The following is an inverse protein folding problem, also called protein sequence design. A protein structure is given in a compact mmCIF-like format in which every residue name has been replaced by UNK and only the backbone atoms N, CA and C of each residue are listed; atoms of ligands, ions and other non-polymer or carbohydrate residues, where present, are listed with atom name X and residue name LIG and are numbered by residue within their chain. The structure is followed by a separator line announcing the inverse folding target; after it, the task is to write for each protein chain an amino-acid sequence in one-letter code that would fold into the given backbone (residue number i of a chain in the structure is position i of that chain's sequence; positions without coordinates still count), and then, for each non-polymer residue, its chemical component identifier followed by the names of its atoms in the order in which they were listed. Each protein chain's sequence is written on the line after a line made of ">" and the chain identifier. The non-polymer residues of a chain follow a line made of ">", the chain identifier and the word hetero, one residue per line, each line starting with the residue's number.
data_IF_771120570260
#
_entry.id   IF_771120570260
#
_cell.length_a   1.000
_cell.length_b   1.000
_cell.length_c   1.000
_cell.angle_alpha   90.00
_cell.angle_beta   90.00
_cell.angle_gamma   90.00
#
_symmetry.space_group_name_H-M   'P 1'
#
loop_
_entity.id
_entity.type
_entity.pdbx_description
1 polymer ?
#
# COMPACT_ATOMS: atom_id res chain seq x y z
N UNK A 1 10.05 12.75 -3.88
CA UNK A 1 10.89 13.34 -2.87
C UNK A 1 11.86 12.21 -3.02
N UNK A 2 13.27 12.20 -2.53
CA UNK A 2 13.99 11.53 -2.68
C UNK A 2 15.16 11.50 -1.69
N UNK A 3 14.54 11.70 -0.62
CA UNK A 3 16.01 11.62 0.47
C UNK A 3 15.79 10.29 1.04
N UNK A 4 17.42 9.87 1.21
CA UNK A 4 17.57 8.63 2.21
C UNK A 4 17.54 8.91 3.30
N UNK A 5 17.44 9.78 4.17
CA UNK A 5 16.77 9.74 5.82
C UNK A 5 15.44 9.39 5.97
N UNK A 6 15.22 8.49 6.45
CA UNK A 6 13.38 7.93 7.24
C UNK A 6 12.93 9.46 7.92
N UNK A 7 13.59 9.84 8.66
CA UNK A 7 13.07 11.14 9.33
C UNK A 7 12.98 12.66 8.48
N UNK A 8 13.72 12.88 7.88
CA UNK A 8 13.46 14.04 6.72
C UNK A 8 12.59 13.41 6.15
N UNK A 9 12.19 12.20 5.46
CA UNK A 9 11.16 11.61 4.53
C UNK A 9 9.94 12.11 5.21
N UNK A 10 9.40 11.89 6.44
CA UNK A 10 8.26 11.67 7.45
C UNK A 10 8.07 13.60 7.08
N UNK A 11 9.32 14.24 7.52
CA UNK A 11 8.98 15.44 7.90
C UNK A 11 8.50 16.43 6.53
N UNK A 12 9.18 16.14 5.52
CA UNK A 12 9.10 16.44 3.87
C UNK A 12 7.78 16.49 3.31
N UNK A 13 7.35 14.98 3.91
CA UNK A 13 6.03 14.27 3.39
C UNK A 13 5.04 14.86 4.55
N UNK A 14 4.86 15.33 5.95
CA UNK A 14 3.75 16.23 6.42
C UNK A 14 3.94 17.89 5.53
N UNK A 15 5.19 18.30 5.55
CA UNK A 15 5.35 19.55 5.01
C UNK A 15 4.08 19.46 3.31
N UNK A 16 4.64 18.86 2.55
CA UNK A 16 3.81 18.57 1.50
C UNK A 16 2.37 18.64 1.64
N UNK A 17 1.59 17.87 3.02
CA UNK A 17 0.52 17.32 3.17
C UNK A 17 0.02 18.86 3.76
N UNK A 18 0.40 19.51 4.44
CA UNK A 18 0.39 21.28 4.58
C UNK A 18 0.02 22.32 3.45
N UNK A 19 1.12 21.72 2.75
CA UNK A 19 1.06 22.61 1.56
C UNK A 19 -0.04 22.25 0.59
N UNK A 20 -0.32 21.00 0.63
CA UNK A 20 -1.90 19.73 -0.25
C UNK A 20 -3.07 20.99 0.45
N UNK A 21 -3.30 20.71 1.48
CA UNK A 21 -4.37 21.40 2.20
C UNK A 21 -4.66 22.95 2.19
N UNK A 22 -3.01 23.72 2.22
CA UNK A 22 -3.99 25.05 1.87
C UNK A 22 -4.35 25.25 0.58
N UNK A 23 -3.67 24.54 -0.78
CA UNK A 23 -4.26 24.22 -2.33
C UNK A 23 -5.66 23.72 -1.96
N UNK A 24 -5.95 22.37 -1.38
CA UNK A 24 -7.88 22.79 -1.61
C UNK A 24 -8.35 23.44 -0.60
N UNK A 25 -8.04 24.22 0.66
CA UNK A 25 -8.55 25.21 1.06
C UNK A 25 -9.07 26.18 0.23
N UNK A 26 -8.12 26.80 -0.71
CA UNK A 26 -8.21 28.00 -1.88
C UNK A 26 -9.10 27.07 -2.93
N UNK A 27 -9.35 26.31 -3.18
CA UNK A 27 -9.99 25.60 -4.67
C UNK A 27 -11.35 25.78 -3.99
N UNK A 28 -11.83 25.73 -2.34
CA UNK A 28 -13.09 25.91 -2.03
C UNK A 28 -13.60 27.07 -1.48
N UNK A 29 -12.56 27.59 -0.93
CA UNK A 29 -13.17 29.27 -0.71
C UNK A 29 -14.09 30.85 -1.49
N UNK A 30 -14.11 29.46 -3.02
CA UNK A 30 -14.90 30.59 -4.01
C UNK A 30 -16.13 30.46 -4.06
N UNK A 31 -16.84 29.79 -3.10
CA UNK A 31 -18.63 28.93 -3.25
C UNK A 31 -19.47 29.80 -2.20
N UNK A 32 -18.95 31.22 -1.59
CA UNK A 32 -20.51 31.96 -1.04
C UNK A 32 -19.69 33.37 -0.67
N UNK A 33 -21.23 34.05 -0.69
CA UNK A 33 -21.25 35.48 -1.13
C UNK A 33 -21.24 36.06 -2.43
N UNK A 34 -22.60 36.68 -2.51
CA UNK A 34 -23.55 37.74 -1.96
C UNK A 34 -23.00 38.80 -2.16
N UNK A 35 -24.21 39.47 -3.12
CA UNK A 35 -24.08 40.68 -3.83
C UNK A 35 -23.40 42.01 -2.39
N UNK A 36 -22.55 43.15 -2.96
CA UNK A 36 -22.17 44.19 -1.95
C UNK A 36 -20.74 43.92 -1.76
N UNK A 37 -19.55 44.23 -2.20
CA UNK A 37 -18.83 44.69 -1.72
C UNK A 37 -17.59 44.50 -1.15
N UNK A 38 -16.53 43.73 -1.96
CA UNK A 38 -15.58 43.29 -1.72
C UNK A 38 -14.17 43.88 -2.36
N UNK A 39 -13.73 44.78 -1.46
CA UNK A 39 -11.78 44.97 -2.58
C UNK A 39 -11.29 43.55 -2.65
N UNK A 40 -10.88 44.28 -4.50
CA UNK A 40 -10.21 42.53 -4.74
C UNK A 40 -8.59 43.00 -3.73
N UNK A 41 -8.88 42.04 -2.95
CA UNK A 41 -7.58 41.17 -2.81
C UNK A 41 -7.09 40.32 -4.07
N UNK A 42 -6.22 40.78 -4.95
CA UNK A 42 -5.58 39.89 -6.00
C UNK A 42 -4.76 38.62 -5.38
N UNK A 43 -5.55 37.59 -5.27
CA UNK A 43 -4.69 36.13 -5.22
C UNK A 43 -5.14 35.09 -5.76
N UNK A 44 -4.62 35.59 -7.12
CA UNK A 44 -4.89 34.77 -8.33
C UNK A 44 -4.98 33.07 -7.73
N UNK A 45 -5.80 32.07 -7.52
CA UNK A 45 -6.05 31.18 -6.86
C UNK A 45 -5.66 30.33 -8.29
N UNK A 46 -3.99 29.93 -8.77
CA UNK A 46 -3.45 28.99 -9.51
C UNK A 46 -3.75 27.57 -9.39
N UNK A 47 -5.00 27.20 -10.15
CA UNK A 47 -5.44 25.67 -9.70
C UNK A 47 -3.78 25.29 -10.73
N UNK A 48 -2.82 24.62 -10.18
CA UNK A 48 -1.77 24.03 -10.50
C UNK A 48 -2.88 22.66 -11.51
N UNK A 49 -2.50 22.27 -12.37
CA UNK A 49 -2.53 20.99 -13.38
C UNK A 49 -2.08 20.13 -12.44
N UNK A 50 -2.86 18.73 -12.13
CA UNK A 50 -1.94 17.49 -12.04
C UNK A 50 -1.01 17.27 -12.74
N UNK A 51 0.44 16.84 -12.48
CA UNK A 51 1.40 16.65 -12.91
C UNK A 51 1.58 14.73 -13.42
N UNK A 52 2.66 14.97 -14.34
CA UNK A 52 3.08 13.67 -14.63
C UNK A 52 4.00 13.22 -13.92
N UNK A 53 4.23 11.81 -13.12
CA UNK A 53 5.37 11.57 -12.36
C UNK A 53 5.73 10.21 -12.48
N UNK A 54 7.33 9.94 -12.92
CA UNK A 54 7.84 8.24 -12.71
C UNK A 54 8.08 8.33 -11.48
N UNK A 55 7.53 7.27 -10.61
CA UNK A 55 8.17 6.93 -9.27
C UNK A 55 9.14 5.99 -9.41
N UNK A 56 10.07 6.17 -8.57
CA UNK A 56 11.54 4.82 -8.68
C UNK A 56 10.95 3.47 -8.40
N UNK A 57 11.69 2.77 -9.29
CA UNK A 57 11.43 0.93 -8.58
C UNK A 57 11.40 0.78 -7.02
N UNK A 58 12.49 1.11 -6.70
CA UNK A 58 12.53 1.28 -5.11
C UNK A 58 12.74 2.75 -4.47
N UNK A 59 12.17 2.99 -3.43
CA UNK A 59 12.53 4.10 -2.62
C UNK A 59 13.99 4.04 -1.97
N UNK A 60 14.26 5.30 -2.17
CA UNK A 60 15.59 4.97 -1.21
C UNK A 60 15.55 4.95 0.55
N UNK A 61 16.73 4.38 0.60
CA UNK A 61 17.42 4.47 1.57
C UNK A 61 18.39 4.36 2.22
N UNK A 62 19.07 4.66 3.53
CA UNK A 62 20.36 4.64 4.04
C UNK A 62 21.22 3.59 3.26
N UNK A 63 22.21 3.47 3.15
CA UNK A 63 23.59 2.36 3.21
C UNK A 63 23.30 1.64 4.65
N UNK A 64 23.76 2.76 5.45
CA UNK A 64 23.61 1.82 6.84
C UNK A 64 22.13 0.92 7.58
N UNK A 65 21.42 1.03 6.75
CA UNK A 65 19.92 0.20 6.99
C UNK A 65 20.16 -1.52 6.39
N UNK A 66 20.27 -2.49 7.62
CA UNK A 66 20.71 -3.32 7.50
C UNK A 66 18.73 -4.33 6.35
N UNK A 67 19.37 -4.79 5.41
CA UNK A 67 18.03 -5.77 4.63
C UNK A 67 17.93 -7.33 5.28
N UNK A 68 17.07 -7.38 5.66
CA UNK A 68 17.23 -8.94 5.77
C UNK A 68 15.72 -9.83 5.31
N UNK A 69 15.49 -10.98 4.91
CA UNK A 69 14.34 -12.07 4.23
C UNK A 69 13.20 -11.44 5.41
N UNK A 70 11.99 -11.29 4.94
CA UNK A 70 10.75 -11.57 5.95
C UNK A 70 11.00 -12.79 6.64
N UNK A 71 11.07 -12.75 7.95
CA UNK A 71 11.47 -13.96 8.84
C UNK A 71 12.44 -14.17 9.25
N UNK A 72 13.52 -13.77 8.73
CA UNK A 72 14.73 -13.26 9.30
C UNK A 72 15.37 -12.41 10.02
N UNK A 73 14.40 -11.33 10.55
CA UNK A 73 14.45 -10.23 11.00
C UNK A 73 14.63 -10.34 13.00
N UNK A 74 14.89 -9.59 13.32
CA UNK A 74 14.82 -10.08 15.31
C UNK A 74 13.66 -9.91 15.92
N UNK A 75 13.87 -11.49 16.23
CA UNK A 75 12.40 -11.98 17.23
C UNK A 75 11.94 -11.11 17.99
N UNK A 76 10.83 -10.84 17.55
CA UNK A 76 9.42 -10.01 18.28
C UNK A 76 9.06 -10.68 19.74
N UNK A 77 9.58 -10.34 20.86
CA UNK A 77 9.45 -11.02 22.20
C UNK A 77 7.90 -10.34 22.30
N UNK A 78 7.27 -10.54 24.09
CA UNK A 78 6.01 -10.15 24.16
C UNK A 78 5.91 -9.23 25.42
N UNK A 79 6.56 -8.21 24.56
CA UNK A 79 7.12 -6.40 25.40
C UNK A 79 7.48 -6.36 26.92
N UNK A 80 8.11 -7.90 27.45
CA UNK A 80 8.31 -7.71 29.01
C UNK A 80 9.83 -7.33 29.45
N UNK A 81 10.52 -7.52 28.22
CA UNK A 81 11.94 -6.54 28.45
C UNK A 81 11.89 -5.82 27.67
N UNK A 82 13.10 -4.57 28.19
CA UNK A 82 13.36 -3.41 27.28
C UNK A 82 13.35 -4.03 25.60
N UNK A 83 14.60 -4.81 25.58
CA UNK A 83 14.86 -5.14 24.21
C UNK A 83 13.77 -6.16 23.32
N UNK A 84 12.92 -6.01 24.25
CA UNK A 84 11.55 -7.00 23.54
C UNK A 84 10.70 -5.74 23.11
N UNK A 85 10.70 -4.32 23.54
CA UNK A 85 10.00 -3.38 23.33
C UNK A 85 10.45 -2.51 22.07
N UNK A 86 11.89 -2.41 22.32
CA UNK A 86 12.44 -1.64 21.14
C UNK A 86 12.23 -2.55 19.76
N UNK A 87 12.39 -4.09 20.13
CA UNK A 87 12.03 -4.51 18.75
C UNK A 87 10.76 -4.65 17.84
N UNK A 88 9.58 -4.90 19.10
CA UNK A 88 8.24 -4.36 18.39
C UNK A 88 8.17 -3.02 18.10
N UNK A 89 8.65 -1.87 18.64
CA UNK A 89 8.63 -0.49 18.16
C UNK A 89 9.34 -0.57 16.72
N UNK A 90 10.69 -0.99 16.58
CA UNK A 90 11.45 -0.79 15.66
C UNK A 90 10.92 -1.18 14.55
N UNK A 91 10.33 -2.83 14.47
CA UNK A 91 9.22 -3.58 13.57
C UNK A 91 8.05 -2.31 13.01
N UNK A 92 7.70 -1.82 13.76
CA UNK A 92 6.60 -1.01 13.88
C UNK A 92 6.56 0.22 12.71
N UNK A 93 8.17 0.94 13.19
CA UNK A 93 8.24 2.15 12.25
C UNK A 93 8.97 1.57 11.11
N UNK A 94 9.23 0.37 10.78
CA UNK A 94 9.75 0.06 9.70
C UNK A 94 8.61 -0.33 8.49
N UNK A 95 7.46 -0.82 9.24
CA UNK A 95 6.11 -0.62 8.27
C UNK A 95 5.67 0.59 7.90
N UNK A 96 5.31 1.82 8.92
CA UNK A 96 5.15 2.76 8.69
C UNK A 96 6.29 3.65 7.96
N UNK A 97 7.67 3.28 7.57
CA UNK A 97 8.68 3.90 6.47
C UNK A 97 7.77 3.24 4.87
N UNK A 98 7.59 2.03 5.03
CA UNK A 98 7.43 1.60 4.02
C UNK A 98 5.74 1.63 3.39
N UNK A 99 4.87 2.01 4.36
CA UNK A 99 3.74 2.41 4.33
C UNK A 99 3.49 4.15 3.50
N UNK A 100 4.24 5.11 4.34
CA UNK A 100 4.88 6.33 3.32
C UNK A 100 5.12 6.63 1.68
N UNK A 101 5.79 5.28 1.72
CA UNK A 101 6.22 5.85 0.49
C UNK A 101 5.05 4.85 -0.56
N UNK A 102 4.61 4.22 0.06
CA UNK A 102 3.19 2.94 -0.38
C UNK A 102 2.21 4.21 -1.29
N UNK A 103 2.06 4.96 0.10
CA UNK A 103 0.97 6.13 -0.29
C UNK A 103 1.30 7.01 -1.55
N UNK A 104 2.77 7.64 -0.78
CA UNK A 104 3.06 8.55 -2.39
C UNK A 104 2.94 7.67 -3.33
N UNK A 105 3.82 6.21 -3.80
CA UNK A 105 3.68 5.36 -4.68
C UNK A 105 2.51 5.34 -5.58
N UNK A 106 1.50 5.38 -4.62
CA UNK A 106 -0.03 5.06 -5.43
C UNK A 106 -0.45 6.52 -6.01
N UNK A 107 -0.17 7.27 -5.43
CA UNK A 107 -0.42 8.70 -6.30
C UNK A 107 0.37 8.87 -7.49
N UNK A 108 1.72 8.60 -7.27
CA UNK A 108 2.19 9.04 -8.66
C UNK A 108 2.26 7.81 -10.04
N UNK A 109 2.13 6.65 -9.44
CA UNK A 109 2.24 5.72 -10.13
C UNK A 109 0.61 5.34 -10.68
N UNK A 110 -0.75 5.56 -10.43
CA UNK A 110 -1.55 5.02 -10.39
C UNK A 110 -2.74 6.54 -10.51
N UNK A 111 -2.16 7.71 -10.43
CA UNK A 111 -2.96 9.08 -10.82
C UNK A 111 -3.16 9.20 -11.86
N UNK A 112 -2.44 8.76 -12.94
CA UNK A 112 -2.62 8.36 -14.24
C UNK A 112 -2.59 6.78 -14.53
N UNK A 113 -3.79 6.77 -15.78
CA UNK A 113 -3.74 4.71 -15.81
C UNK A 113 -3.99 5.23 -17.44
N UNK A 114 -3.63 3.66 -17.98
CA UNK A 114 -4.27 3.60 -19.60
C UNK A 114 -4.93 2.11 -19.11
N UNK A 115 -6.52 1.66 -19.36
CA UNK A 115 -6.86 0.16 -19.43
C UNK A 115 -5.65 -0.73 -19.46
N UNK A 116 -4.72 -0.82 -20.31
CA UNK A 116 -3.86 -1.41 -19.89
C UNK A 116 -2.81 -1.55 -18.75
N UNK A 117 -2.84 -0.46 -17.66
CA UNK A 117 -2.61 -0.32 -16.61
C UNK A 117 -3.51 -0.40 -15.33
N UNK A 118 -4.61 -0.72 -15.84
CA UNK A 118 -5.93 -0.24 -14.77
C UNK A 118 -6.13 -1.49 -13.91
N UNK A 119 -5.80 -2.78 -14.94
CA UNK A 119 -6.50 -3.88 -14.64
C UNK A 119 -7.33 -4.47 -15.17
N UNK A 120 -7.60 -5.49 -16.05
CA UNK A 120 -7.81 -6.71 -16.33
C UNK A 120 -6.87 -7.67 -16.24
N UNK A 121 -5.67 -6.90 -17.38
CA UNK A 121 -4.58 -7.69 -18.02
C UNK A 121 -4.88 -9.11 -17.47
N UNK A 122 -4.97 -10.42 -18.16
CA UNK A 122 -4.31 -11.82 -17.31
C UNK A 122 -3.14 -11.99 -17.95
N UNK A 123 -2.71 -11.12 -18.33
CA UNK A 123 -1.13 -11.55 -19.13
C UNK A 123 -1.72 -11.33 -20.72
N UNK A 124 -2.77 -11.13 -21.17
CA UNK A 124 -2.33 -11.22 -22.15
C UNK A 124 -3.89 -11.17 -23.15
N UNK A 125 -4.68 -10.11 -22.69
CA UNK A 125 -5.76 -9.94 -23.24
C UNK A 125 -6.03 -7.87 -23.85
N UNK A 126 -5.15 -7.13 -24.22
CA UNK A 126 -5.65 -6.37 -24.77
C UNK A 126 -5.16 -5.92 -26.07
N UNK A 127 -5.89 -6.33 -27.16
CA UNK A 127 -5.81 -5.31 -28.51
C UNK A 127 -6.95 -4.58 -28.70
N UNK A 128 -6.16 -3.33 -29.20
CA UNK A 128 -6.76 -2.60 -29.47
C UNK A 128 -7.76 -1.79 -29.10
N UNK A 129 -8.19 -0.24 -28.95
CA UNK A 129 -8.63 0.95 -29.05
C UNK A 129 -8.00 1.86 -27.76
N UNK A 130 -7.34 2.97 -29.10
CA UNK A 130 -6.59 4.01 -28.41
C UNK A 130 -7.05 4.41 -26.49
N UNK A 131 -5.22 4.16 -26.31
CA UNK A 131 -4.98 4.09 -24.70
C UNK A 131 -5.58 5.13 -24.20
N UNK A 132 -6.87 5.30 -23.71
CA UNK A 132 -7.12 6.90 -23.27
C UNK A 132 -6.79 6.71 -21.89
N UNK A 133 -6.00 7.34 -21.75
CA UNK A 133 -5.43 7.96 -20.53
C UNK A 133 -6.31 8.47 -19.58
N UNK A 134 -7.14 7.70 -17.92
CA UNK A 134 -7.37 7.86 -17.20
C UNK A 134 -6.95 8.86 -16.25
N UNK A 135 -7.23 9.93 -15.62
CA UNK A 135 -7.09 10.33 -14.30
C UNK A 135 -7.56 10.00 -13.37
N UNK A 136 -7.47 9.78 -12.45
CA UNK A 136 -7.90 9.52 -11.02
C UNK A 136 -8.50 10.61 -10.49
N UNK A 137 -9.95 10.73 -9.89
CA UNK A 137 -10.31 11.89 -9.17
C UNK A 137 -9.40 12.67 -8.43
N UNK A 138 -9.81 14.13 -7.83
CA UNK A 138 -8.78 14.45 -6.81
C UNK A 138 -8.90 14.01 -5.31
N UNK A 139 -10.01 13.45 -5.08
CA UNK A 139 -10.21 12.51 -4.40
C UNK A 139 -9.38 11.59 -3.46
N UNK A 140 -8.52 11.08 -5.01
CA UNK A 140 -7.65 10.23 -4.94
C UNK A 140 -6.57 10.52 -4.50
N UNK A 141 -5.86 11.24 -4.87
CA UNK A 141 -4.73 12.36 -3.98
C UNK A 141 -4.57 12.58 -2.96
N UNK A 142 -5.90 13.26 -2.42
CA UNK A 142 -6.57 13.87 -1.07
C UNK A 142 -6.38 12.67 -0.01
N UNK A 143 -6.83 11.34 -0.40
CA UNK A 143 -6.82 10.44 0.48
C UNK A 143 -5.53 9.96 0.73
N UNK A 144 -4.90 9.72 -0.01
CA UNK A 144 -3.48 9.16 -0.28
C UNK A 144 -2.20 9.95 0.23
N UNK A 145 -2.28 11.31 0.14
CA UNK A 145 -2.00 12.49 0.85
C UNK A 145 -1.86 12.18 2.24
N UNK A 146 -3.56 12.15 2.93
CA UNK A 146 -3.61 12.21 3.97
C UNK A 146 -3.28 10.70 4.77
N UNK A 147 -3.32 9.66 4.15
CA UNK A 147 -2.55 7.94 4.57
C UNK A 147 -1.09 8.55 4.84
N UNK A 148 -0.19 9.30 3.46
CA UNK A 148 0.91 9.39 3.79
C UNK A 148 1.47 10.43 4.86
N UNK A 149 0.53 11.69 5.20
CA UNK A 149 0.92 11.99 6.46
C UNK A 149 0.64 11.32 7.98
N UNK A 150 -0.75 10.79 7.48
CA UNK A 150 -0.51 9.71 9.05
C UNK A 150 0.51 8.57 9.30
N UNK A 151 0.76 7.75 8.45
CA UNK A 151 1.73 7.50 8.65
C UNK A 151 3.26 8.26 8.88
N UNK A 152 3.37 8.91 8.47
CA UNK A 152 4.72 10.25 8.92
C UNK A 152 4.43 10.42 10.29
N UNK A 153 3.36 10.55 10.71
CA UNK A 153 3.01 11.03 11.80
C UNK A 153 3.45 9.54 13.16
N UNK A 154 2.91 8.41 12.46
CA UNK A 154 3.15 6.80 13.46
C UNK A 154 4.49 6.85 13.27
N UNK A 155 5.29 6.87 12.13
CA UNK A 155 6.77 6.99 12.28
C UNK A 155 7.35 7.29 13.32
N UNK A 156 6.89 8.79 13.03
CA UNK A 156 7.70 9.72 14.35
C UNK A 156 7.75 9.85 15.80
N UNK A 157 6.19 9.46 15.82
CA UNK A 157 5.79 8.77 17.30
C UNK A 157 6.46 7.29 17.87
N UNK A 158 6.76 6.55 16.97
CA UNK A 158 7.54 5.04 16.79
C UNK A 158 8.60 5.57 17.24
N UNK A 159 9.65 6.71 16.23
CA UNK A 159 10.84 7.13 16.56
C UNK A 159 11.01 7.69 17.95
N UNK A 160 10.35 8.85 18.28
CA UNK A 160 10.55 9.23 19.39
C UNK A 160 10.75 8.33 20.66
N UNK A 161 9.19 7.34 20.51
CA UNK A 161 9.31 6.37 21.57
C UNK A 161 10.67 5.47 21.70
N UNK A 162 11.29 5.22 20.46
CA UNK A 162 12.89 4.33 20.38
C UNK A 162 13.95 5.16 21.07
N UNK A 163 13.39 6.29 20.87
CA UNK A 163 15.00 7.17 21.41
C UNK A 163 14.76 7.68 22.85
N UNK A 164 13.23 7.51 23.09
CA UNK A 164 13.41 7.78 24.67
C UNK A 164 13.52 6.15 25.57
N UNK A 165 13.91 5.14 24.52
CA UNK A 165 14.24 3.80 25.13
C UNK A 165 15.79 3.52 24.89
N UNK A 166 16.48 4.56 24.20
CA UNK A 166 18.06 4.68 23.79
C UNK A 166 18.15 3.80 22.85
N UNK A 167 17.25 3.97 21.20
CA UNK A 167 17.81 3.31 20.28
C UNK A 167 16.88 4.06 19.51
N UNK A 168 17.60 3.73 18.08
CA UNK A 168 16.85 4.53 17.07
C UNK A 168 16.31 3.55 15.56
N UNK A 169 15.59 3.99 14.96
CA UNK A 169 14.98 2.96 13.48
C UNK A 169 16.89 2.75 12.96
N UNK A 170 16.73 1.68 12.46
CA UNK A 170 17.63 1.30 11.57
C UNK A 170 18.84 0.27 12.75
N UNK A 171 18.91 1.15 13.59
CA UNK A 171 19.79 -0.07 14.73
C UNK A 171 19.32 -1.48 14.94
N UNK A 172 18.10 -2.05 14.20
CA UNK A 172 17.87 -3.56 14.09
C UNK A 172 17.54 -3.43 12.18
N UNK A 173 18.00 -4.83 11.85
CA UNK A 173 17.47 -5.23 10.46
C UNK A 173 16.48 -5.33 10.40
N UNK A 174 15.29 -4.45 8.91
CA UNK A 174 14.93 -4.32 8.60
C UNK A 174 14.54 -5.25 7.07
N UNK A 175 13.15 -5.51 7.14
CA UNK A 175 13.01 -6.08 5.79
C UNK A 175 11.60 -5.55 5.08
N UNK A 176 11.92 -5.32 3.69
CA UNK A 176 10.54 -4.64 2.85
C UNK A 176 9.27 -5.08 2.44
N UNK A 177 9.00 -5.88 3.30
CA UNK A 177 7.83 -7.34 2.51
C UNK A 177 6.50 -6.75 2.60
N UNK A 178 6.34 -5.76 2.63
CA UNK A 178 5.10 -4.43 2.14
C UNK A 178 5.26 -4.39 0.69
N UNK A 179 6.80 -3.43 0.61
CA UNK A 179 7.52 -2.81 -0.61
C UNK A 179 7.59 -4.31 -1.71
N UNK A 180 7.21 -5.35 -1.39
CA UNK A 180 7.70 -6.16 -2.51
C UNK A 180 6.22 -6.67 -2.92
N UNK A 181 4.99 -6.51 -2.07
CA UNK A 181 3.90 -6.52 -2.66
C UNK A 181 3.64 -5.59 -3.18
N UNK A 182 4.21 -4.43 -3.74
CA UNK A 182 3.88 -2.95 -3.71
C UNK A 182 4.56 -3.16 -5.62
N UNK A 183 5.60 -3.83 -5.89
CA UNK A 183 6.10 -4.08 -6.80
C UNK A 183 5.67 -5.31 -7.43
N UNK A 184 5.39 -6.64 -7.08
CA UNK A 184 4.40 -7.46 -7.49
C UNK A 184 3.28 -6.71 -8.42
N UNK A 185 2.33 -5.85 -7.29
CA UNK A 185 1.75 -5.18 -7.83
C UNK A 185 1.11 -3.75 -8.64
N UNK A 186 2.52 -3.01 -8.90
CA UNK A 186 3.08 -2.40 -9.63
C UNK A 186 2.61 -1.95 -11.06
N UNK A 187 1.48 -2.72 -11.37
CA UNK A 187 0.94 -2.36 -12.98
C UNK A 187 -0.29 -2.98 -12.53
N UNK A 188 -0.72 -2.79 -11.72
CA UNK A 188 -2.51 -2.59 -11.12
C UNK A 188 -2.77 -1.86 -10.16
N UNK A 189 -3.43 -0.86 -10.21
CA UNK A 189 -4.33 -0.35 -8.97
C UNK A 189 -4.91 -1.13 -8.47
N UNK A 190 -5.71 -1.89 -9.18
CA UNK A 190 -7.08 -2.70 -8.48
C UNK A 190 -6.38 -3.63 -7.55
N UNK A 191 -5.11 -4.61 -8.31
CA UNK A 191 -4.51 -5.73 -7.48
C UNK A 191 -3.80 -4.61 -6.00
N UNK A 192 -3.48 -3.73 -6.02
CA UNK A 192 -2.23 -2.72 -5.27
C UNK A 192 -3.32 -2.76 -3.78
N UNK A 193 -4.79 -1.85 -4.62
CA UNK A 193 -5.67 -2.12 -3.41
C UNK A 193 -6.40 -2.70 -3.05
N UNK A 194 -6.14 -3.88 -3.52
CA UNK A 194 -6.64 -5.39 -3.00
C UNK A 194 -5.67 -6.08 -1.93
N UNK A 195 -4.43 -5.71 -2.36
CA UNK A 195 -3.19 -6.90 -1.71
C UNK A 195 -2.71 -5.96 -0.80
N UNK A 196 -2.21 -4.83 -0.81
CA UNK A 196 -2.05 -3.89 0.23
C UNK A 196 -3.21 -3.01 1.48
N UNK A 197 -3.65 -2.40 0.51
CA UNK A 197 -4.85 -1.71 1.35
C UNK A 197 -5.91 -2.34 2.32
N UNK A 198 -6.41 -3.18 1.57
CA UNK A 198 -7.47 -4.18 2.08
C UNK A 198 -7.03 -5.59 2.68
N UNK A 199 -5.77 -6.57 2.33
CA UNK A 199 -4.88 -7.39 3.20
C UNK A 199 -3.77 -7.10 3.94
N UNK A 200 -3.13 -6.55 3.59
CA UNK A 200 -1.79 -5.67 4.50
C UNK A 200 -1.94 -5.08 5.61
N UNK A 201 -3.03 -3.76 5.18
CA UNK A 201 -3.33 -2.79 6.93
C UNK A 201 -4.13 -3.49 7.08
N UNK A 202 -5.27 -4.10 7.01
CA UNK A 202 -6.35 -5.03 7.16
C UNK A 202 -5.82 -5.94 8.47
N UNK A 203 -4.71 -6.40 8.49
CA UNK A 203 -3.64 -7.14 9.37
C UNK A 203 -3.18 -6.27 10.41
N UNK A 204 -2.77 -5.19 10.13
CA UNK A 204 -2.75 -4.11 11.43
C UNK A 204 -3.61 -4.24 12.34
N UNK A 205 -4.72 -4.13 11.81
CA UNK A 205 -6.62 -4.56 12.84
C UNK A 205 -6.44 -5.48 13.36
N UNK A 206 -5.74 -6.74 13.53
CA UNK A 206 -6.23 -7.47 13.74
C UNK A 206 -4.90 -7.73 15.11
N UNK A 207 -3.73 -7.63 14.54
CA UNK A 207 -2.25 -7.78 15.21
C UNK A 207 -2.24 -6.84 16.70
N UNK A 208 -2.52 -5.07 15.97
CA UNK A 208 -2.49 -4.06 16.94
C UNK A 208 -3.43 -4.29 18.26
N UNK A 209 -4.48 -4.89 18.12
CA UNK A 209 -4.99 -4.75 19.81
C UNK A 209 -4.09 -5.81 20.86
N UNK A 210 -3.34 -7.19 20.29
CA UNK A 210 -2.70 -7.74 21.26
C UNK A 210 -1.21 -7.25 21.56
N UNK A 211 -1.24 -6.41 20.47
CA UNK A 211 0.48 -5.49 20.94
C UNK A 211 0.21 -4.29 21.53
N UNK A 212 -1.12 -3.78 21.67
CA UNK A 212 -1.67 -2.62 22.55
C UNK A 212 -1.75 -3.25 23.99
N UNK A 213 -2.24 -4.35 23.98
CA UNK A 213 -2.38 -4.70 25.36
C UNK A 213 -1.08 -6.03 26.22
N UNK A 214 -0.23 -6.40 25.21
CA UNK A 214 1.19 -6.26 25.77
C UNK A 214 1.46 -5.32 26.46
N UNK A 215 1.72 -4.03 25.49
CA UNK A 215 2.82 -3.27 26.02
C UNK A 215 1.57 -2.53 27.66
N UNK A 216 0.41 -2.23 27.44
CA UNK A 216 -0.36 -1.95 29.00
C UNK A 216 -0.19 -3.20 29.92
N UNK A 217 -0.27 -4.69 29.54
CA UNK A 217 0.32 -5.39 30.92
C UNK A 217 1.88 -5.33 31.37
N UNK A 218 2.61 -4.82 30.16
CA UNK A 218 4.05 -4.66 31.00
C UNK A 218 4.40 -3.44 31.22
N UNK A 219 3.45 -2.84 31.53
CA UNK A 219 3.47 -1.13 32.74
C UNK A 219 3.78 -0.06 31.43
N UNK A 220 3.89 -0.47 30.06
CA UNK A 220 4.52 1.10 28.68
C UNK A 220 3.30 1.22 28.42
N UNK A 221 2.35 2.28 28.96
CA UNK A 221 1.01 2.76 28.95
C UNK A 221 1.39 3.79 27.89
N UNK A 222 2.92 4.73 27.83
CA UNK A 222 2.95 5.29 27.01
C UNK A 222 2.95 4.86 25.42
N UNK A 223 3.64 3.79 24.70
CA UNK A 223 3.84 3.04 23.51
C UNK A 223 2.33 2.96 23.63
N UNK A 224 1.38 2.12 24.72
CA UNK A 224 -0.10 1.32 24.47
C UNK A 224 -0.80 2.60 23.80
N UNK A 225 -0.65 3.91 24.92
CA UNK A 225 -1.47 4.64 24.55
C UNK A 225 -1.18 5.60 22.62
N UNK A 226 0.00 5.56 22.16
CA UNK A 226 0.20 5.53 21.36
C UNK A 226 -0.06 4.71 20.29
N UNK A 227 0.32 3.32 20.02
CA UNK A 227 -0.64 2.40 19.36
C UNK A 227 -1.99 2.49 19.24
N UNK A 228 -2.88 2.93 20.22
CA UNK A 228 -4.16 2.89 19.83
C UNK A 228 -4.46 4.21 18.67
N UNK A 229 -4.08 5.21 18.82
CA UNK A 229 -3.87 5.94 18.30
C UNK A 229 -3.85 5.92 17.10
N UNK A 230 -2.64 4.98 16.88
CA UNK A 230 -2.44 4.58 14.91
C UNK A 230 -3.79 3.63 14.76
N UNK A 231 -3.71 2.30 15.49
CA UNK A 231 -4.98 1.88 15.38
C UNK A 231 -6.57 2.44 14.87
N UNK A 232 -6.76 3.66 15.77
CA UNK A 232 -7.77 4.28 15.21
C UNK A 232 -7.50 4.71 13.82
N UNK A 233 -6.43 5.03 12.92
CA UNK A 233 -5.96 5.77 11.68
C UNK A 233 -6.06 4.32 10.96
N UNK A 234 -5.96 3.43 11.21
CA UNK A 234 -5.86 1.91 10.35
C UNK A 234 -7.02 1.52 9.36
N UNK A 235 -8.37 2.00 10.66
CA UNK A 235 -9.63 1.38 10.20
C UNK A 235 -10.01 2.40 8.72
N UNK A 236 -9.37 4.19 9.21
CA UNK A 236 -9.90 4.51 7.72
C UNK A 236 -8.58 4.54 6.69
N UNK A 237 -7.17 3.81 6.70
CA UNK A 237 -6.65 3.60 5.51
C UNK A 237 -7.24 2.16 4.83
N UNK A 238 -7.63 1.29 5.74
CA UNK A 238 -8.75 0.27 5.30
C UNK A 238 -9.97 0.64 4.09
N UNK A 239 -10.33 1.43 4.91
CA UNK A 239 -11.71 1.95 4.19
C UNK A 239 -11.38 2.86 2.85
N UNK A 240 -10.12 3.24 3.05
CA UNK A 240 -9.38 4.05 1.42
C UNK A 240 -9.01 3.07 0.54
N UNK A 241 -8.45 1.94 0.95
CA UNK A 241 -8.40 0.66 0.10
C UNK A 241 -9.43 -0.12 -0.46
N UNK A 242 -10.62 0.03 0.71
CA UNK A 242 -11.78 -0.62 -0.41
C UNK A 242 -12.69 -0.23 -1.16
N UNK A 243 -12.50 1.26 -0.78
CA UNK A 243 -13.43 2.42 -1.84
C UNK A 243 -12.77 2.61 -3.20
N UNK A 244 -11.42 2.35 -3.12
CA UNK A 244 -10.70 2.83 -4.65
C UNK A 244 -10.39 1.32 -5.49
N UNK A 245 -10.46 0.04 -4.46
CA UNK A 245 -11.01 -0.96 -5.07
C UNK A 245 -12.31 -0.95 -6.39
N UNK A 246 -13.16 -1.05 -4.86
CA UNK A 246 -14.76 -0.59 -6.00
C UNK A 246 -14.65 0.08 -6.61
N UNK A 247 -14.10 1.30 -6.73
CA UNK A 247 -14.64 2.58 -8.04
C UNK A 247 -13.49 1.98 -9.29
N UNK A 248 -12.32 1.41 -8.91
CA UNK A 248 -11.61 0.89 -10.03
C UNK A 248 -12.48 -0.05 -10.83
N UNK A 249 -12.89 -1.14 -10.09
CA UNK A 249 -13.55 -2.65 -10.82
C UNK A 249 -15.32 -1.73 -11.45
N UNK A 250 -15.45 -0.94 -10.74
CA UNK A 250 -17.07 0.19 -11.66
C UNK A 250 -16.28 0.16 -12.88
N UNK A 251 -15.15 0.80 -12.91
CA UNK A 251 -14.40 1.83 -13.85
C UNK A 251 -14.14 0.63 -15.30
N UNK A 252 -13.94 -0.89 -14.67
CA UNK A 252 -13.04 -1.87 -15.77
C UNK A 252 -14.02 -3.04 -15.71
N UNK A 253 -14.90 -3.44 -14.85
CA UNK A 253 -15.68 -4.47 -15.19
C UNK A 253 -17.25 -4.30 -14.77
N UNK A 254 -17.13 -2.60 -14.82
CA UNK A 254 -18.91 -2.31 -14.60
C UNK A 254 -19.49 -2.83 -13.46
N UNK A 255 -19.13 -3.23 -12.44
CA UNK A 255 -19.32 -3.65 -11.31
C UNK A 255 -18.72 -3.25 -9.87
N UNK A 256 -19.28 -2.20 -9.46
CA UNK A 256 -18.60 -1.01 -8.47
C UNK A 256 -20.02 -0.82 -7.31
N UNK A 257 -19.85 0.66 -6.73
CA UNK A 257 -20.72 0.45 -5.39
C UNK A 257 -22.07 0.70 -6.40
N UNK A 258 -22.88 0.85 -6.23
CA UNK A 258 -23.97 1.45 -6.30
C UNK A 258 -24.00 2.85 -6.04
N UNK A 259 -24.95 3.65 -6.46
CA UNK A 259 -25.51 5.38 -6.41
C UNK A 259 -24.90 5.24 -4.94
N UNK A 260 -25.62 4.87 -4.36
CA UNK A 260 -25.93 5.28 -2.62
C UNK A 260 -24.80 4.93 -2.08
N UNK A 261 -24.19 3.83 -2.32
CA UNK A 261 -23.04 3.57 -1.74
C UNK A 261 -21.81 4.34 -2.46
N UNK A 262 -21.80 4.74 -3.71
CA UNK A 262 -20.82 5.57 -3.99
C UNK A 262 -20.94 6.88 -3.70
N UNK A 263 -22.21 7.18 -3.25
CA UNK A 263 -22.41 8.97 -2.58
C UNK A 263 -21.95 8.70 -1.16
N UNK A 264 -22.03 7.87 -0.57
CA UNK A 264 -21.72 7.37 0.97
C UNK A 264 -19.99 7.68 1.24
N UNK A 265 -19.54 6.53 0.05
CA UNK A 265 -18.16 6.67 -0.15
C UNK A 265 -17.52 7.97 -0.34
N UNK A 266 -17.63 8.40 -1.29
CA UNK A 266 -17.19 10.02 -2.00
C UNK A 266 -18.04 10.55 -1.71
N UNK A 267 -19.09 11.40 -0.94
CA UNK A 267 -19.65 12.09 -0.87
C UNK A 267 -20.95 12.42 -1.77
N UNK A 268 -22.17 12.74 -1.67
CA UNK A 268 -23.32 12.33 -2.69
C UNK A 268 -23.46 13.69 -2.94
N UNK A 269 -23.50 13.49 -4.90
CA UNK A 269 -24.17 13.78 -5.59
C UNK A 269 -24.28 15.48 -6.50
N UNK A 270 -23.28 16.68 -5.39
CA UNK A 270 -22.90 17.25 -5.04
C UNK A 270 -22.04 17.91 -5.73
N UNK A 271 -21.61 18.20 -6.86
CA UNK A 271 -20.31 18.79 -6.99
C UNK A 271 -19.64 19.15 -5.83
N UNK A 272 -18.66 18.74 -5.43
CA UNK A 272 -18.02 18.95 -4.10
C UNK A 272 -18.19 20.32 -4.01
N UNK A 273 -19.04 20.56 -3.24
CA UNK A 273 -19.37 22.12 -2.36
C UNK A 273 -18.29 22.23 -1.37
N UNK A 274 -16.91 22.85 -2.03
CA UNK A 274 -15.63 23.02 -1.06
C UNK A 274 -16.03 23.98 -0.13
N UNK A 275 -17.66 23.47 0.42
CA UNK A 275 -18.30 24.87 1.68
C UNK A 275 -18.25 24.02 2.63
N UNK A 276 -17.20 24.55 3.75
CA UNK A 276 -17.13 25.74 5.17
C UNK A 276 -18.24 24.43 6.02
N UNK A 277 -17.43 23.54 6.47
CA UNK A 277 -17.39 23.26 8.42
C UNK A 277 -16.58 22.39 8.54
N UNK A 278 -15.66 23.04 9.46
CA UNK A 278 -14.98 22.05 10.33
C UNK A 278 -13.88 20.82 9.65
N UNK A 279 -12.99 21.73 9.64
CA UNK A 279 -11.25 21.51 9.76
C UNK A 279 -10.85 19.91 10.11
N UNK A 280 -10.91 19.15 9.39
CA UNK A 280 -10.37 17.76 9.81
C UNK A 280 -11.21 16.91 10.90
N UNK A 281 -12.65 16.82 10.99
CA UNK A 281 -13.25 15.86 11.59
C UNK A 281 -13.73 15.54 10.42
N UNK A 282 -12.78 14.12 10.66
CA UNK A 282 -13.20 12.49 9.38
C UNK A 282 -14.29 12.15 9.31
N UNK A 283 -14.87 12.31 8.50
CA UNK A 283 -16.27 11.88 8.08
C UNK A 283 -15.41 10.29 7.65
N UNK A 284 -16.14 9.57 9.28
CA UNK A 284 -16.14 7.94 9.26
C UNK A 284 -16.91 7.50 7.55
N UNK A 285 -16.45 7.58 6.76
CA UNK A 285 -17.48 6.42 5.77
C UNK A 285 -18.35 5.62 6.32
N UNK A 286 -19.38 6.21 6.55
CA UNK A 286 -20.14 4.17 7.39
C UNK A 286 -19.96 3.23 6.19
N UNK A 287 -19.45 2.07 6.55
CA UNK A 287 -19.72 1.18 5.72
C UNK A 287 -20.76 1.24 5.25
N UNK A 288 -20.43 1.12 3.82
CA UNK A 288 -21.66 0.80 2.65
C UNK A 288 -22.83 -0.32 3.16
N UNK A 289 -22.61 -1.55 3.64
CA UNK A 289 -23.94 -1.86 3.93
C UNK A 289 -23.85 -2.13 5.28
N UNK A 290 -22.57 -1.31 6.68
CA UNK A 290 -23.29 -1.22 8.02
C UNK A 290 -24.46 -1.70 8.39
N UNK A 291 -24.55 -3.01 8.79
CA UNK A 291 -25.59 -3.69 9.12
C UNK A 291 -26.79 -2.97 9.85
N UNK A 292 -28.40 -3.15 9.28
CA UNK A 292 -29.45 -2.95 9.97
C UNK A 292 -29.32 -3.78 10.86
N UNK A 293 -28.84 -2.95 12.23
CA UNK A 293 -28.66 -3.85 13.46
C UNK A 293 -30.20 -3.45 13.79
N UNK A 294 -30.88 -5.07 14.02
CA UNK A 294 -32.30 -5.00 14.64
C UNK A 294 -32.07 -4.94 15.89
N UNK A 295 -32.60 -3.71 16.73
CA UNK A 295 -32.25 -4.09 18.20
C UNK A 295 -33.17 -5.17 19.11
N UNK A 296 -32.01 -5.70 20.15
CA UNK A 296 -32.52 -6.52 20.92
C UNK A 296 -32.87 -8.09 20.65
N UNK A 297 -32.48 -8.98 21.47
CA UNK A 297 -33.01 -10.30 20.98
C UNK A 297 -32.06 -11.00 22.19
N UNK A 298 -32.15 -11.82 23.21
CA UNK A 298 -31.29 -12.20 24.01
C UNK A 298 -30.98 -13.77 23.96
N UNK A 299 -29.48 -14.03 24.83
CA UNK A 299 -28.84 -15.09 24.37
C UNK A 299 -29.48 -16.46 24.62
N UNK A 300 -29.58 -16.97 23.33
CA UNK A 300 -29.72 -18.67 22.90
C UNK A 300 -30.79 -18.68 21.53
N UNK A 301 -29.76 -18.70 20.52
CA UNK A 301 -30.97 -19.55 19.37
C UNK A 301 -29.45 -20.37 18.63
N UNK A 302 -29.87 -22.02 18.75
CA UNK A 302 -28.89 -22.86 17.68
C UNK A 302 -29.00 -22.00 16.08
N UNK A 303 -27.84 -22.04 15.75
CA UNK A 303 -27.77 -21.29 14.40
C UNK A 303 -28.45 -22.10 13.16
N UNK A 304 -29.71 -21.99 12.58
CA UNK A 304 -30.04 -22.08 11.98
C UNK A 304 -28.90 -20.93 10.64
N UNK A 305 -28.36 -21.24 10.12
CA UNK A 305 -27.68 -21.03 9.10
C UNK A 305 -28.58 -20.30 7.59
N UNK A 306 -29.54 -19.04 8.26
CA UNK A 306 -30.13 -18.54 7.49
C UNK A 306 -29.37 -17.72 5.96
N UNK A 307 -29.57 -18.35 4.91
CA UNK A 307 -28.60 -18.30 3.65
C UNK A 307 -29.00 -16.51 3.40
N UNK A 308 -27.75 -16.00 3.90
CA UNK A 308 -27.36 -14.45 3.95
C UNK A 308 -27.77 -14.35 2.36
N UNK A 309 -28.66 -13.30 1.96
CA UNK A 309 -29.37 -12.73 0.85
C UNK A 309 -28.27 -11.57 0.22
N UNK A 310 -26.82 -11.97 -0.23
CA UNK A 310 -26.28 -10.87 -0.70
C UNK A 310 -26.41 -10.46 -1.70
N UNK A 311 -26.20 -9.10 -1.88
CA UNK A 311 -26.65 -8.51 -3.27
C UNK A 311 -25.66 -8.99 -4.40
N UNK A 312 -26.38 -9.34 -5.89
CA UNK A 312 -24.93 -9.95 -6.23
C UNK A 312 -24.01 -8.87 -6.86
N UNK A 313 -24.12 -7.53 -7.15
CA UNK A 313 -23.05 -6.94 -7.14
C UNK A 313 -21.68 -7.04 -5.83
N UNK A 314 -22.33 -6.95 -4.72
CA UNK A 314 -21.31 -6.98 -3.37
C UNK A 314 -21.08 -8.39 -3.81
N UNK A 315 -21.30 -9.66 -3.69
CA UNK A 315 -21.23 -10.72 -4.22
C UNK A 315 -19.91 -11.02 -5.59
N UNK A 316 -19.95 -10.16 -6.28
CA UNK A 316 -18.92 -10.01 -7.48
C UNK A 316 -17.91 -9.47 -6.96
N UNK A 317 -17.91 -8.10 -6.19
CA UNK A 317 -16.92 -7.40 -5.75
C UNK A 317 -16.43 -8.25 -4.91
N UNK A 318 -16.69 -8.99 -3.70
CA UNK A 318 -15.83 -9.68 -3.05
C UNK A 318 -15.33 -11.52 -3.89
N UNK A 319 -16.06 -12.02 -4.91
CA UNK A 319 -15.09 -12.62 -5.57
C UNK A 319 -14.20 -12.47 -6.04
N UNK A 320 -14.31 -11.35 -7.07
CA UNK A 320 -12.86 -10.11 -7.63
C UNK A 320 -11.95 -10.26 -6.33
N UNK A 321 -11.95 -9.19 -5.28
CA UNK A 321 -10.98 -9.33 -4.36
C UNK A 321 -10.23 -10.22 -4.03
N UNK A 322 -10.46 -11.60 -4.18
CA UNK A 322 -11.08 -13.01 -3.66
C UNK A 322 -9.46 -13.03 -4.83
N UNK A 323 -9.99 -13.74 -5.98
CA UNK A 323 -9.42 -14.37 -7.18
C UNK A 323 -8.26 -12.79 -7.04
N UNK A 324 -8.00 -11.61 -6.86
CA UNK A 324 -6.80 -10.72 -6.88
C UNK A 324 -5.66 -10.98 -6.12
N UNK A 325 -6.57 -11.29 -4.44
CA UNK A 325 -5.84 -12.19 -3.55
C UNK A 325 -5.04 -13.25 -3.32
N UNK A 326 -5.51 -14.04 -3.85
CA UNK A 326 -5.31 -15.59 -4.03
C UNK A 326 -3.93 -15.49 -5.34
N UNK A 327 -3.98 -14.37 -6.62
CA UNK A 327 -3.09 -14.50 -7.37
C UNK A 327 -1.82 -13.31 -6.58
N UNK A 328 -2.07 -12.56 -6.21
CA UNK A 328 -0.91 -11.68 -6.01
C UNK A 328 -0.37 -11.79 -4.76
N UNK A 329 -1.04 -11.73 -3.29
CA UNK A 329 -0.69 -12.17 -1.75
C UNK A 329 -0.09 -13.58 -2.16
N UNK A 330 1.46 -13.09 -1.39
CA UNK A 330 2.28 -14.63 -1.37
C UNK A 330 2.22 -14.69 -0.11
N UNK A 331 1.51 -13.71 1.14
CA UNK A 331 1.28 -14.56 2.35
C UNK A 331 0.20 -14.94 3.01
N UNK A 332 -0.15 -15.36 4.37
CA UNK A 332 -1.32 -16.11 4.58
C UNK A 332 -2.53 -15.20 5.18
N UNK A 333 -3.45 -15.00 4.78
CA UNK A 333 -4.41 -14.58 6.37
C UNK A 333 -4.44 -15.90 7.47
N UNK A 334 -4.48 -15.32 8.71
CA UNK A 334 -4.82 -16.47 9.92
C UNK A 334 -5.89 -15.42 10.92
N UNK A 335 -6.90 -16.63 11.15
CA UNK A 335 -7.55 -15.92 12.46
C UNK A 335 -6.46 -15.51 13.80
N UNK A 336 -6.85 -15.20 14.93
CA UNK A 336 -8.45 -14.44 14.90
C UNK A 336 -8.03 -13.28 14.03
N UNK A 337 -9.60 -12.68 13.60
CA UNK A 337 -9.68 -11.86 12.70
C UNK A 337 -10.32 -10.75 13.43
N UNK A 338 -9.96 -9.32 13.50
CA UNK A 338 -10.76 -8.36 13.97
C UNK A 338 -11.99 -7.91 13.41
N UNK A 339 -12.93 -8.95 13.63
CA UNK A 339 -14.32 -8.55 12.97
C UNK A 339 -14.75 -6.83 12.97
N UNK A 340 -14.80 -6.90 14.05
CA UNK A 340 -15.54 -5.10 13.71
C UNK A 340 -14.65 -4.33 13.62
N UNK A 341 -13.67 -3.97 13.96
CA UNK A 341 -12.84 -2.73 12.85
C UNK A 341 -12.72 -3.04 11.41
N UNK A 342 -12.29 -4.87 10.98
CA UNK A 342 -12.54 -4.70 9.45
C UNK A 342 -13.73 -4.43 8.90
N UNK A 343 -15.26 -4.57 9.48
CA UNK A 343 -16.47 -4.39 9.06
C UNK A 343 -16.14 -2.46 9.33
N UNK A 344 -15.81 -1.96 10.26
CA UNK A 344 -15.92 -0.56 10.24
C UNK A 344 -15.01 0.04 8.76
N UNK A 345 -14.01 -1.09 8.47
CA UNK A 345 -12.92 -0.71 7.20
C UNK A 345 -13.81 -0.86 5.91
N UNK A 346 -15.04 -1.69 5.57
CA UNK A 346 -15.50 -2.20 4.62
C UNK A 346 -15.26 -3.31 3.98
N UNK A 347 -14.67 -4.05 5.05
CA UNK A 347 -14.60 -6.03 4.89
C UNK A 347 -15.28 -6.83 5.94
N UNK A 348 -16.45 -6.85 5.70
CA UNK A 348 -17.38 -7.94 6.11
C UNK A 348 -16.28 -9.21 5.89
N UNK A 349 -16.65 -9.94 6.88
CA UNK A 349 -16.32 -12.09 7.15
C UNK A 349 -16.49 -12.25 5.68
N UNK A 350 -17.09 -12.31 4.83
CA UNK A 350 -17.61 -12.84 3.75
C UNK A 350 -16.19 -12.30 2.35
N UNK A 351 -15.00 -10.97 2.69
CA UNK A 351 -14.43 -10.76 1.86
C UNK A 351 -12.96 -11.58 2.09
N UNK A 352 -12.70 -11.93 3.42
CA UNK A 352 -11.51 -12.83 3.56
C UNK A 352 -11.39 -13.76 4.25
N UNK A 353 -13.22 -14.54 5.11
CA UNK A 353 -12.77 -15.85 5.52
C UNK A 353 -12.66 -16.96 4.28
N UNK A 354 -13.45 -16.77 3.22
CA UNK A 354 -12.80 -17.98 1.79
C UNK A 354 -11.35 -18.25 1.57
N UNK A 355 -10.58 -17.03 1.84
CA UNK A 355 -9.39 -16.97 1.69
C UNK A 355 -8.19 -17.65 2.39
N UNK A 356 -9.17 -18.03 3.68
CA UNK A 356 -8.14 -19.04 4.73
C UNK A 356 -8.36 -20.24 4.29
N UNK A 357 -9.31 -20.96 3.87
CA UNK A 357 -9.90 -22.38 3.07
C UNK A 357 -8.89 -22.48 2.21
N UNK A 358 -9.17 -22.01 1.29
CA UNK A 358 -8.40 -21.96 -0.03
C UNK A 358 -6.88 -22.37 0.26
N UNK A 359 -6.02 -21.89 1.36
CA UNK A 359 -4.72 -21.70 1.40
C UNK A 359 -4.40 -23.30 1.96
N UNK A 360 -5.56 -23.40 2.98
CA UNK A 360 -5.23 -24.89 4.07
C UNK A 360 -5.57 -25.82 2.95
N UNK A 361 -6.55 -25.78 1.86
CA UNK A 361 -7.12 -26.81 0.89
C UNK A 361 -6.25 -27.06 -0.24
N UNK A 362 -5.20 -26.03 -0.69
CA UNK A 362 -4.39 -25.85 -1.74
C UNK A 362 -2.89 -26.35 -1.50
N UNK A 363 -2.43 -26.22 -0.73
CA UNK A 363 -1.64 -26.82 0.18
C UNK A 363 -0.15 -25.72 -0.74
N UNK A 364 -0.52 -24.38 -0.96
CA UNK A 364 -0.36 -23.20 -1.99
C UNK A 364 1.14 -23.06 -1.00
N UNK A 365 2.69 -22.97 -1.41
CA UNK A 365 3.95 -22.78 -0.99
C UNK A 365 4.18 -21.57 -1.96
N UNK A 366 4.35 -20.30 -1.05
CA UNK A 366 5.12 -19.21 -2.23
C UNK A 366 6.17 -19.64 -2.39
N UNK A 367 6.40 -18.91 -3.81
CA UNK A 367 7.84 -19.33 -4.67
C UNK A 367 8.91 -19.24 -3.61
N UNK A 368 9.88 -19.78 -2.92
CA UNK A 368 10.71 -19.00 -2.03
C UNK A 368 12.07 -19.00 -3.26
N UNK A 369 12.50 -17.37 -3.18
CA UNK A 369 13.00 -16.50 -3.79
C UNK A 369 14.30 -17.73 -3.89
N UNK A 370 14.56 -18.33 -5.22
CA UNK A 370 16.21 -19.42 -4.89
C UNK A 370 17.67 -18.15 -5.16
N UNK A 371 17.96 -18.11 -4.18
CA UNK A 371 18.97 -17.22 -3.55
C UNK A 371 20.37 -17.85 -4.75
N UNK A 372 20.60 -17.13 -5.92
CA UNK A 372 22.37 -16.89 -5.78
C UNK A 372 23.31 -17.39 -4.75
N UNK A 373 23.79 -18.39 -4.54
CA UNK A 373 24.45 -18.21 -2.99
C UNK A 373 25.72 -17.76 -3.44
N UNK A 374 26.57 -17.28 -1.83
CA UNK A 374 27.51 -16.74 -1.88
C UNK A 374 28.75 -17.57 -2.85
N UNK A 375 28.36 -18.81 -3.69
CA UNK A 375 29.27 -19.40 -4.21
C UNK A 375 29.37 -19.43 -5.40
N UNK A 376 28.68 -18.25 -5.72
CA UNK A 376 27.84 -17.61 -7.33
C UNK A 376 28.78 -16.96 -7.78
N UNK A 377 29.43 -16.29 -6.95
CA UNK A 377 30.37 -15.17 -6.62
C UNK A 377 31.67 -15.15 -7.37
N UNK A 378 32.07 -16.36 -6.63
CA UNK A 378 34.07 -16.53 -7.02
C UNK A 378 34.18 -17.13 -8.44
N UNK A 379 33.24 -17.51 -9.43
CA UNK A 379 32.88 -17.92 -10.38
C UNK A 379 32.65 -17.09 -11.53
N UNK A 380 32.31 -15.70 -11.73
CA UNK A 380 32.56 -15.06 -12.39
C UNK A 380 33.32 -13.68 -12.54
N UNK A 381 34.56 -13.96 -12.48
CA UNK A 381 35.32 -12.60 -12.48
C UNK A 381 36.08 -13.53 -14.40
N UNK A 382 35.77 -13.08 -15.28
CA UNK A 382 36.31 -13.08 -16.37
C UNK A 382 36.39 -11.64 -16.70
N UNK A 383 37.94 -11.21 -16.88
CA UNK A 383 38.81 -9.75 -16.97
C UNK A 383 38.62 -9.66 -18.60
N UNK A 384 37.67 -8.49 -18.98
CA UNK A 384 37.61 -8.35 -20.57
C UNK A 384 38.23 -7.39 -20.45
N UNK A 385 39.65 -7.25 -20.51
CA UNK A 385 40.80 -6.32 -20.77
C UNK A 385 41.75 -7.30 -21.48
N UNK A 386 41.43 -8.00 -22.76
CA UNK A 386 43.14 -8.08 -23.84
C UNK A 386 42.02 -7.90 -25.41
N UNK A 387 43.35 -7.45 -26.10
CA UNK A 387 42.48 -7.70 -27.60
C UNK A 387 42.20 -9.01 -28.62
N UNK A 388 41.32 -9.17 -29.50
CA UNK A 388 41.79 -10.44 -30.21
C UNK A 388 43.24 -10.80 -30.88
N UNK A 389 43.59 -12.04 -30.55
CA UNK A 389 44.77 -12.52 -31.37
C UNK A 389 44.21 -13.64 -32.17
N UNK A 390 44.16 -13.92 -33.74
CA UNK A 390 44.26 -14.55 -34.82
C UNK A 390 44.49 -15.64 -34.09
N UNK A 391 43.60 -16.70 -34.18
CA UNK A 391 44.31 -18.22 -33.88
C UNK A 391 45.00 -18.57 -35.84
N UNK A 392 46.19 -19.19 -35.36
CA UNK A 392 46.81 -19.39 -36.41
C UNK A 392 46.48 -21.33 -36.78
N UNK A 393 46.69 -22.18 -37.64
CA UNK A 393 46.04 -23.37 -37.47
C UNK A 393 47.68 -24.20 -37.28
N UNK A 394 47.72 -25.22 -36.71
CA UNK A 394 48.70 -26.13 -36.75
C UNK A 394 48.34 -27.80 -37.53
N UNK A 395 49.08 -27.37 -38.77
CA UNK A 395 49.95 -28.40 -39.41
C UNK A 395 49.08 -30.59 -40.03
N UNK A 396 49.33 -30.45 -41.04
CA UNK A 396 49.41 -31.98 -41.86
C UNK A 396 48.25 -31.51 -42.85
N UNK A 397 48.79 -32.07 -44.39
CA UNK A 397 50.20 -32.15 -44.55
C UNK A 397 50.65 -32.21 -45.80
N UNK A 398 52.04 -32.71 -46.89
CA UNK A 398 52.74 -32.48 -47.92
C UNK A 398 51.96 -32.10 -48.94
N UNK A 399 52.62 -31.29 -50.13
CA UNK A 399 53.51 -31.56 -51.12
C UNK A 399 53.84 -30.65 -51.79
N UNK A 400 55.00 -30.91 -52.43
CA UNK A 400 55.95 -30.42 -53.40
C UNK A 400 55.41 -29.40 -54.38
N UNK A 401 56.35 -28.26 -54.67
CA UNK A 401 56.67 -27.99 -56.08
C UNK A 401 56.57 -26.24 -56.51
N UNK A 402 57.46 -25.56 -56.75
CA UNK A 402 57.37 -24.56 -58.05
C UNK A 402 56.34 -23.37 -58.07
N UNK A 403 57.21 -22.01 -58.62
CA UNK A 403 57.88 -21.38 -59.04
C UNK A 403 57.01 -20.01 -59.34
N UNK A 404 57.48 -19.00 -58.79
CA UNK A 404 57.67 -17.23 -60.03
C UNK A 404 56.11 -17.07 -59.73
N UNK A 405 56.30 -15.44 -60.22
CA UNK A 405 56.90 -14.08 -60.49
C UNK A 405 56.00 -12.95 -60.05
N UNK A 406 56.32 -11.90 -59.46
CA UNK A 406 56.11 -10.61 -60.37
C UNK A 406 54.06 -10.21 -59.65
N UNK A 407 53.83 -9.08 -59.29
CA UNK A 407 54.26 -7.65 -59.36
C UNK A 407 53.32 -6.92 -58.67
#
# INVERSE_FOLDING_TARGET
>A
MHTIDPIEKADLTLLLGQQWRQTIQARGGNSQGGEEGIQEQEGNLVVLPLGHATPPEKPARPDTLEFVRPGFGVKVGKAGSLSSRIAILHALANVEQWAIDTALDNMARFGYYTQATAGTALKNQIENEEDKEFVMPNRFFDDFMQMACDESKHFKWLNERLESQGAHYGDLPVHASIWDSCTDTARSALARMAVVHMTIESRGLDVNPATIARFSRSGDEDSATMLKKVHEDEVTHVQIGHRWFCYLLKKHEGVGLDQQDADKAFGAGEAVKDAEDDLFEFRQVPPAYAEKTKEGGDANVKENVMEEVIDPAEAQRRKRFQEVVVQYFKGSLKPPFNTVDREKGGLSRGWYEPLVVVRERTGFKPAGRRLQSKKDKEDGAVDSTKPAAAAAPKNGEAVVASAEETA
#
